data_IF_318281240674
#
_entry.id   IF_318281240674
#
_cell.length_a   1.000
_cell.length_b   1.000
_cell.length_c   1.000
_cell.angle_alpha   90.00
_cell.angle_beta   90.00
_cell.angle_gamma   90.00
#
_symmetry.space_group_name_H-M   'P 1'
#
loop_
_entity.id
_entity.type
_entity.pdbx_description
1 polymer ?
#
# COMPACT_ATOMS: atom_id res chain seq x y z
N UNK A 1 -13.93 23.49 25.95
CA UNK A 1 -13.38 23.42 24.60
C UNK A 1 -13.52 25.28 23.59
N UNK A 2 -12.17 25.72 24.09
CA UNK A 2 -11.97 27.26 23.78
C UNK A 2 -12.48 27.11 22.60
N UNK A 3 -12.70 28.84 22.36
CA UNK A 3 -12.76 28.95 20.64
C UNK A 3 -11.77 28.81 19.38
N UNK A 4 -10.96 28.76 20.01
CA UNK A 4 -9.78 28.00 18.72
C UNK A 4 -9.56 26.24 18.36
N UNK A 5 -10.28 25.46 19.18
CA UNK A 5 -10.80 24.13 19.39
C UNK A 5 -11.23 23.93 18.15
N UNK A 6 -12.50 25.35 17.85
CA UNK A 6 -13.99 25.23 17.03
C UNK A 6 -13.18 25.59 15.61
N UNK A 7 -12.21 25.98 15.74
CA UNK A 7 -11.60 26.80 14.42
C UNK A 7 -10.60 25.88 14.26
N UNK A 8 -10.06 25.16 14.97
CA UNK A 8 -9.23 23.82 13.55
C UNK A 8 -9.63 23.01 13.88
N UNK A 9 -11.24 22.74 14.42
CA UNK A 9 -11.97 21.54 13.70
C UNK A 9 -12.46 21.73 12.69
N UNK A 10 -12.62 23.31 12.33
CA UNK A 10 -13.32 23.64 11.16
C UNK A 10 -12.56 23.72 10.06
N UNK A 11 -11.27 24.18 10.06
CA UNK A 11 -10.42 23.95 9.19
C UNK A 11 -9.60 22.68 9.11
N UNK A 12 -9.73 21.92 9.69
CA UNK A 12 -9.37 20.35 9.68
C UNK A 12 -10.40 19.85 8.22
N UNK A 13 -11.69 20.04 8.86
CA UNK A 13 -13.12 19.44 7.90
C UNK A 13 -12.81 20.60 6.38
N UNK A 14 -12.62 21.25 6.43
CA UNK A 14 -12.17 22.06 5.19
C UNK A 14 -11.02 21.61 4.18
N UNK A 15 -9.93 21.66 5.07
CA UNK A 15 -8.79 21.12 4.11
C UNK A 15 -9.22 19.61 3.77
N UNK A 16 -9.34 18.71 4.50
CA UNK A 16 -10.21 17.80 3.97
C UNK A 16 -11.30 17.50 3.10
N UNK A 17 -11.97 17.97 3.25
CA UNK A 17 -13.05 17.51 2.26
C UNK A 17 -13.42 18.61 0.93
N UNK A 18 -12.62 19.50 1.00
CA UNK A 18 -12.62 20.55 0.18
C UNK A 18 -11.98 20.08 -1.29
N UNK A 19 -10.35 18.99 -1.09
CA UNK A 19 -10.05 18.14 -2.23
C UNK A 19 -10.97 16.77 -2.66
N UNK A 20 -11.38 16.68 -1.82
CA UNK A 20 -12.55 15.04 -1.70
C UNK A 20 -13.17 14.96 -2.93
N UNK A 21 -14.17 16.07 -3.64
CA UNK A 21 -14.94 15.49 -4.84
C UNK A 21 -13.79 15.47 -6.14
N UNK A 22 -12.85 16.60 -6.09
CA UNK A 22 -11.55 16.46 -7.07
C UNK A 22 -10.68 15.22 -7.48
N UNK A 23 -10.08 15.13 -6.39
CA UNK A 23 -9.89 13.52 -6.07
C UNK A 23 -10.37 12.47 -5.99
N UNK A 24 -11.62 12.21 -5.91
CA UNK A 24 -12.54 11.06 -5.83
C UNK A 24 -12.70 10.81 -7.61
N UNK A 25 -13.23 11.96 -8.57
CA UNK A 25 -13.43 12.02 -9.70
C UNK A 25 -12.64 11.43 -10.57
N UNK A 26 -10.96 12.18 -10.15
CA UNK A 26 -9.89 11.64 -10.36
C UNK A 26 -9.81 10.05 -10.28
N UNK A 27 -9.46 9.48 -8.80
CA UNK A 27 -9.41 8.25 -9.20
C UNK A 27 -10.82 7.42 -10.07
N UNK A 28 -11.67 7.94 -9.67
CA UNK A 28 -13.05 7.29 -10.89
C UNK A 28 -12.17 6.77 -12.29
N UNK A 29 -11.96 8.03 -12.46
CA UNK A 29 -11.57 7.99 -14.17
C UNK A 29 -10.21 7.23 -14.81
N UNK A 30 -9.34 7.18 -13.59
CA UNK A 30 -7.97 6.21 -13.80
C UNK A 30 -8.59 4.58 -12.91
N UNK A 31 -9.67 4.16 -12.36
CA UNK A 31 -10.31 3.18 -12.66
C UNK A 31 -10.88 2.56 -13.23
N UNK A 32 -11.91 3.47 -14.13
CA UNK A 32 -12.54 2.96 -15.08
C UNK A 32 -11.66 3.01 -16.67
N UNK A 33 -10.83 3.76 -16.56
CA UNK A 33 -9.49 3.29 -17.93
C UNK A 33 -9.64 4.36 -18.52
N UNK A 34 -10.61 5.84 -18.09
CA UNK A 34 -10.52 6.81 -18.70
C UNK A 34 -9.24 7.47 -19.29
N UNK A 35 -9.04 8.34 -19.63
CA UNK A 35 -8.02 9.57 -20.14
C UNK A 35 -8.16 10.95 -18.87
N UNK A 36 -7.02 10.98 -18.07
CA UNK A 36 -6.72 11.72 -17.61
C UNK A 36 -5.77 12.75 -18.02
N UNK A 37 -5.53 13.42 -17.62
CA UNK A 37 -4.47 14.65 -18.04
C UNK A 37 -3.57 14.01 -17.92
N UNK A 38 -3.31 13.28 -16.66
CA UNK A 38 -1.72 12.78 -16.57
C UNK A 38 -1.36 12.00 -17.61
N UNK A 39 -2.74 11.21 -18.03
CA UNK A 39 -1.93 9.86 -19.25
C UNK A 39 -0.96 10.36 -20.15
N UNK A 40 -0.76 11.41 -20.96
CA UNK A 40 -0.07 11.67 -22.07
C UNK A 40 1.55 10.98 -20.89
N UNK A 41 1.71 11.56 -20.07
CA UNK A 41 2.94 10.78 -19.29
C UNK A 41 2.98 9.53 -18.83
N UNK A 42 1.86 9.64 -18.24
CA UNK A 42 1.94 8.31 -17.11
C UNK A 42 1.88 6.61 -18.00
N UNK A 43 0.97 7.05 -18.88
CA UNK A 43 0.44 5.90 -20.01
C UNK A 43 1.40 5.34 -20.94
N UNK A 44 2.41 5.66 -21.10
CA UNK A 44 3.87 4.74 -21.64
C UNK A 44 4.60 3.97 -20.49
N UNK A 45 4.63 4.78 -19.06
CA UNK A 45 4.86 3.92 -18.06
C UNK A 45 3.88 3.29 -17.45
N UNK A 46 2.50 3.13 -17.68
CA UNK A 46 1.60 2.20 -17.43
C UNK A 46 1.82 0.74 -18.43
N UNK A 47 1.47 1.03 -19.53
CA UNK A 47 1.81 0.31 -20.78
C UNK A 47 3.02 -0.67 -20.18
N UNK A 48 4.41 -0.08 -19.59
CA UNK A 48 5.65 -0.55 -20.15
C UNK A 48 5.34 -1.41 -18.56
N UNK A 49 5.32 -1.12 -17.78
CA UNK A 49 4.74 -2.23 -15.87
C UNK A 49 4.05 -3.01 -16.57
N UNK A 50 2.36 -3.01 -17.57
CA UNK A 50 2.03 -4.12 -17.50
C UNK A 50 2.47 -4.98 -18.83
N UNK A 51 3.39 -4.84 -19.50
CA UNK A 51 4.14 -5.71 -20.26
C UNK A 51 4.92 -6.44 -19.76
N UNK A 52 5.98 -5.59 -18.71
CA UNK A 52 7.05 -7.01 -17.94
C UNK A 52 6.05 -7.25 -16.68
N UNK A 53 5.29 -6.91 -16.30
CA UNK A 53 4.10 -7.60 -15.31
C UNK A 53 3.30 -9.08 -16.25
N UNK A 54 3.39 -8.73 -17.80
CA UNK A 54 2.50 -10.00 -18.46
C UNK A 54 1.04 -9.62 -17.93
N UNK A 55 0.55 -8.22 -17.97
CA UNK A 55 -0.74 -8.24 -17.48
C UNK A 55 -1.29 -7.53 -18.42
N UNK A 56 -2.40 -7.91 -19.14
CA UNK A 56 -3.62 -7.75 -20.38
C UNK A 56 -4.77 -7.06 -19.30
N UNK A 57 -4.72 -5.03 -19.72
CA UNK A 57 -5.64 -4.45 -19.33
C UNK A 57 -7.07 -4.70 -19.94
N UNK A 58 -7.22 -5.91 -20.52
CA UNK A 58 -8.57 -6.17 -21.50
C UNK A 58 -9.10 -7.21 -20.82
N UNK A 59 -8.32 -7.99 -20.08
CA UNK A 59 -9.50 -9.33 -19.69
C UNK A 59 -9.49 -8.21 -17.85
N UNK A 60 -10.75 -9.08 -18.22
CA UNK A 60 -11.61 -9.36 -16.81
C UNK A 60 -11.47 -10.53 -16.34
N UNK A 61 -11.72 -10.27 -14.68
CA UNK A 61 -11.12 -11.09 -14.07
C UNK A 61 -12.83 -11.64 -13.44
N UNK A 62 -12.68 -12.63 -13.11
CA UNK A 62 -14.01 -13.31 -12.06
C UNK A 62 -13.93 -12.67 -10.76
N UNK A 63 -14.38 -12.96 -9.68
CA UNK A 63 -14.38 -12.70 -8.25
C UNK A 63 -13.38 -13.26 -7.54
N UNK A 64 -13.60 -14.99 -8.04
CA UNK A 64 -12.25 -15.83 -7.57
C UNK A 64 -11.27 -16.27 -7.92
N UNK A 65 -10.82 -15.39 -9.04
CA UNK A 65 -9.47 -14.72 -9.83
C UNK A 65 -8.96 -13.70 -8.72
N UNK A 66 -9.90 -12.56 -8.52
CA UNK A 66 -9.55 -11.40 -8.06
C UNK A 66 -9.32 -11.67 -6.78
N UNK A 67 -10.27 -12.24 -5.82
CA UNK A 67 -9.73 -12.85 -4.28
C UNK A 67 -8.64 -13.82 -4.46
N UNK A 68 -8.40 -14.61 -5.01
CA UNK A 68 -6.84 -15.44 -5.54
C UNK A 68 -5.85 -14.68 -5.66
N UNK A 69 -5.77 -13.63 -6.75
CA UNK A 69 -4.69 -12.47 -6.94
C UNK A 69 -4.32 -11.65 -5.72
N UNK A 70 -5.48 -11.55 -4.91
CA UNK A 70 -5.16 -10.17 -4.13
C UNK A 70 -4.73 -11.21 -2.83
N UNK A 71 -5.27 -12.51 -2.05
CA UNK A 71 -4.45 -13.54 -1.44
C UNK A 71 -3.20 -13.45 -1.53
N UNK A 72 -2.76 -14.22 -2.90
CA UNK A 72 -1.40 -14.67 -3.04
C UNK A 72 -0.52 -13.54 -3.23
N UNK A 73 -0.77 -12.20 -3.85
CA UNK A 73 -0.36 -10.98 -3.89
C UNK A 73 0.11 -10.58 -2.27
N UNK A 74 -0.44 -10.51 -1.39
CA UNK A 74 -0.69 -10.31 0.10
C UNK A 74 0.27 -11.18 0.96
N UNK A 75 0.06 -12.85 0.64
CA UNK A 75 0.55 -13.60 1.02
C UNK A 75 2.16 -13.80 0.68
N UNK A 76 2.66 -13.06 -0.71
CA UNK A 76 4.03 -13.10 -1.20
C UNK A 76 5.09 -12.06 -0.70
N UNK A 77 4.18 -10.72 -0.54
CA UNK A 77 4.12 -9.28 0.31
C UNK A 77 4.85 -9.95 2.45
N UNK A 78 4.16 -10.26 2.50
CA UNK A 78 4.59 -11.20 3.78
C UNK A 78 5.37 -12.13 3.70
N UNK A 79 5.80 -12.79 3.05
CA UNK A 79 7.04 -13.70 3.01
C UNK A 79 7.80 -13.22 2.69
N UNK A 80 7.68 -11.98 1.97
CA UNK A 80 9.10 -11.70 1.62
C UNK A 80 9.84 -10.33 2.73
N UNK A 81 8.96 -9.65 3.46
CA UNK A 81 8.51 -8.63 4.43
C UNK A 81 9.42 -9.32 5.61
N UNK A 82 8.68 -10.48 6.01
CA UNK A 82 9.06 -11.74 7.04
C UNK A 82 10.45 -12.06 7.19
N UNK A 83 11.11 -12.43 6.29
CA UNK A 83 12.05 -13.43 5.56
C UNK A 83 13.34 -12.02 5.87
N UNK A 84 12.94 -10.59 5.17
CA UNK A 84 13.33 -9.62 5.32
C UNK A 84 14.09 -9.11 6.81
N UNK A 85 13.40 -9.26 7.57
CA UNK A 85 12.87 -8.82 8.78
C UNK A 85 13.99 -9.66 9.77
N UNK A 86 13.79 -11.25 9.50
CA UNK A 86 14.32 -11.96 10.45
C UNK A 86 15.83 -12.09 9.86
N UNK A 87 16.56 -11.53 8.04
CA UNK A 87 17.55 -11.83 7.32
C UNK A 87 18.42 -10.58 7.90
N UNK A 88 17.62 -9.21 8.60
CA UNK A 88 18.22 -8.18 8.47
C UNK A 88 19.85 -8.25 8.56
N UNK A 89 20.23 -8.92 9.39
CA UNK A 89 21.57 -8.85 10.24
C UNK A 89 22.45 -9.00 9.04
N UNK A 90 22.33 -9.83 8.22
CA UNK A 90 23.09 -10.05 6.79
C UNK A 90 22.54 -9.34 5.39
N UNK A 91 21.50 -8.47 5.70
CA UNK A 91 21.24 -7.22 4.79
C UNK A 91 22.38 -5.80 4.62
N UNK A 92 22.37 -5.62 3.32
CA UNK A 92 22.90 -4.21 3.40
C UNK A 92 21.92 -2.86 3.84
N UNK A 93 22.61 -1.61 4.15
CA UNK A 93 21.80 -0.60 4.87
C UNK A 93 22.18 -0.49 5.82
N UNK A 94 23.19 -1.35 6.86
CA UNK A 94 22.73 -1.78 8.56
C UNK A 94 23.92 -1.04 9.34
N UNK A 95 23.82 0.30 9.10
CA UNK A 95 25.34 0.51 9.89
C UNK A 95 25.01 0.21 11.23
N UNK A 96 24.59 0.04 12.09
CA UNK A 96 24.18 -0.17 13.23
C UNK A 96 23.93 -1.45 13.50
N UNK A 97 24.68 -2.36 12.77
CA UNK A 97 24.61 -4.07 12.53
C UNK A 97 23.56 -4.88 13.39
N UNK A 98 22.19 -4.01 13.43
CA UNK A 98 21.03 -4.82 13.78
C UNK A 98 21.05 -5.89 14.09
N UNK A 99 20.46 -6.84 14.65
CA UNK A 99 20.27 -8.29 14.21
C UNK A 99 19.11 -8.88 13.63
N UNK A 100 18.91 -10.22 13.25
CA UNK A 100 17.73 -10.66 12.81
C UNK A 100 16.72 -10.07 13.80
N UNK A 101 15.69 -10.21 13.91
CA UNK A 101 14.30 -10.17 14.47
C UNK A 101 13.94 -11.34 14.76
N UNK A 102 13.50 -11.41 16.17
CA UNK A 102 13.38 -12.80 16.76
C UNK A 102 11.36 -12.87 15.89
N UNK A 103 11.52 -14.47 15.69
CA UNK A 103 10.57 -14.70 14.79
C UNK A 103 8.77 -14.00 15.21
N UNK A 104 8.92 -14.27 16.32
CA UNK A 104 7.42 -14.19 16.48
C UNK A 104 7.01 -12.41 16.23
N UNK A 105 8.12 -11.61 16.66
CA UNK A 105 7.70 -10.26 16.33
C UNK A 105 8.27 -10.14 15.06
N UNK A 106 9.29 -10.40 14.00
CA UNK A 106 8.84 -10.63 13.00
C UNK A 106 7.64 -10.99 12.19
N UNK A 107 6.99 -11.84 12.69
CA UNK A 107 5.80 -12.22 12.12
C UNK A 107 4.70 -11.56 12.40
N UNK A 108 4.45 -10.65 13.84
CA UNK A 108 3.43 -9.51 14.29
C UNK A 108 3.73 -8.04 13.32
N UNK A 109 4.76 -8.22 13.38
CA UNK A 109 5.09 -6.79 12.53
C UNK A 109 5.05 -7.38 10.49
N UNK A 110 5.88 -7.99 9.93
CA UNK A 110 5.37 -8.41 8.98
C UNK A 110 3.54 -8.61 8.59
N UNK A 111 3.16 -9.46 9.42
CA UNK A 111 1.71 -9.11 9.25
C UNK A 111 1.00 -7.64 9.31
N UNK A 112 1.52 -7.16 10.32
CA UNK A 112 0.75 -5.81 10.89
C UNK A 112 1.04 -4.52 9.38
N UNK A 113 1.75 -5.09 8.76
CA UNK A 113 2.17 -3.80 7.29
C UNK A 113 1.32 -4.70 6.67
N UNK A 114 1.58 -5.87 6.19
CA UNK A 114 0.50 -6.49 5.13
C UNK A 114 -1.10 -6.44 4.97
N UNK A 115 -1.13 -5.87 6.15
CA UNK A 115 -3.02 -5.93 6.90
C UNK A 115 -2.93 -4.67 6.99
N UNK A 116 -2.21 -3.31 6.64
CA UNK A 116 -2.20 -2.39 7.03
C UNK A 116 -2.12 -1.21 8.19
N UNK A 117 -1.94 -2.40 9.51
CA UNK A 117 -2.49 -2.06 10.67
C UNK A 117 -1.32 -0.92 11.33
N UNK A 118 -0.42 -1.27 10.83
CA UNK A 118 1.21 -0.67 11.22
C UNK A 118 1.27 -0.82 12.83
N UNK A 119 1.13 -1.71 13.45
CA UNK A 119 1.03 -2.05 14.78
C UNK A 119 2.45 -2.34 15.21
N UNK A 120 3.33 -1.24 16.32
CA UNK A 120 4.69 -1.50 16.27
C UNK A 120 4.73 -2.04 17.79
N UNK A 121 5.47 -3.08 18.24
CA UNK A 121 5.86 -3.77 19.37
C UNK A 121 7.13 -3.50 19.44
N UNK A 122 7.77 -2.94 18.82
CA UNK A 122 9.68 -2.56 18.44
C UNK A 122 9.65 -1.16 18.93
N UNK A 123 10.79 -0.69 18.82
CA UNK A 123 11.91 0.65 18.35
C UNK A 123 12.15 0.58 17.44
N UNK A 124 11.70 1.44 16.35
CA UNK A 124 12.41 1.71 14.68
C UNK A 124 13.37 2.15 14.69
N UNK A 125 14.29 2.86 16.16
CA UNK A 125 15.44 3.20 15.71
C UNK A 125 16.62 2.32 16.47
N UNK A 126 15.94 1.35 17.14
CA UNK A 126 17.22 0.27 17.96
C UNK A 126 16.77 -1.48 17.19
N UNK A 127 15.75 -1.52 16.20
CA UNK A 127 15.27 -3.02 16.03
C UNK A 127 15.30 -2.99 14.47
N UNK A 128 15.17 -2.09 13.76
CA UNK A 128 14.73 -1.96 12.39
C UNK A 128 16.26 -1.61 11.26
N UNK A 129 16.63 -1.85 10.98
CA UNK A 129 17.82 -1.83 9.78
C UNK A 129 17.32 -0.76 8.84
N UNK A 130 17.77 0.15 8.04
CA UNK A 130 17.58 1.39 7.37
C UNK A 130 16.35 0.32 5.64
N UNK A 131 17.47 -0.04 5.44
CA UNK A 131 16.57 -1.57 4.39
C UNK A 131 15.38 -1.96 4.57
N UNK A 132 15.04 -2.36 6.01
CA UNK A 132 13.96 -2.87 6.18
C UNK A 132 12.92 -1.65 6.34
N UNK A 133 13.17 -0.62 6.48
CA UNK A 133 12.33 0.50 6.55
C UNK A 133 11.76 1.18 5.68
N UNK A 134 13.18 1.07 4.60
CA UNK A 134 13.00 1.34 3.20
C UNK A 134 12.12 0.89 2.02
N UNK A 135 12.62 -0.53 1.92
CA UNK A 135 12.62 -1.68 1.45
C UNK A 135 11.29 -2.30 2.28
N UNK A 136 11.46 -2.75 2.89
CA UNK A 136 9.83 -3.58 3.69
C UNK A 136 8.90 -2.88 3.69
N UNK A 137 8.83 -2.29 4.98
CA UNK A 137 7.96 -0.95 5.70
C UNK A 137 7.24 -0.65 4.60
N UNK A 138 8.04 0.54 3.76
CA UNK A 138 7.40 1.46 3.29
C UNK A 138 6.64 1.15 1.90
N UNK A 139 7.43 -0.37 1.49
CA UNK A 139 6.47 -0.76 0.06
C UNK A 139 5.61 -1.44 0.68
N UNK A 140 5.75 -1.73 1.81
CA UNK A 140 3.96 -2.74 2.04
C UNK A 140 2.79 -1.10 2.80
N UNK A 141 3.75 -0.05 3.18
CA UNK A 141 2.82 0.86 2.80
C UNK A 141 1.95 1.23 1.84
N UNK A 142 2.47 1.06 0.65
CA UNK A 142 2.01 1.72 -0.08
C UNK A 142 1.02 0.18 -0.69
N UNK A 143 1.61 -0.76 -1.12
CA UNK A 143 0.74 -1.94 -1.25
C UNK A 143 -0.33 -2.18 -0.91
N UNK A 144 0.18 -2.58 0.32
CA UNK A 144 -1.41 -2.62 1.51
C UNK A 144 -2.95 -1.51 1.08
N UNK A 145 -2.50 -0.39 1.37
CA UNK A 145 -3.38 0.69 1.00
C UNK A 145 -3.90 0.22 -0.50
N UNK A 146 -2.87 0.12 -1.84
CA UNK A 146 -2.75 -0.22 -3.08
C UNK A 146 -4.45 -1.61 -3.42
N UNK A 147 -4.14 -2.45 -2.46
CA UNK A 147 -4.69 -3.27 -2.50
C UNK A 147 -6.15 -3.34 -1.67
N UNK A 148 -6.74 -2.25 -0.79
CA UNK A 148 -7.38 -2.15 0.02
C UNK A 148 -8.37 -1.54 -1.16
N UNK A 149 -7.51 -0.60 -1.67
CA UNK A 149 -8.55 0.49 -2.63
C UNK A 149 -8.86 -0.59 -3.85
N UNK A 150 -8.14 -1.29 -4.32
CA UNK A 150 -8.33 -2.65 -5.82
C UNK A 150 -9.82 -3.47 -4.79
N UNK A 151 -9.96 -3.82 -3.97
CA UNK A 151 -11.31 -4.19 -3.38
C UNK A 151 -12.05 -3.74 -3.38
N UNK A 152 -12.16 -2.17 -2.48
CA UNK A 152 -13.12 -0.89 -2.60
C UNK A 152 -13.81 -1.11 -4.14
N UNK A 153 -12.35 -0.79 -5.36
CA UNK A 153 -13.48 -0.46 -7.09
C UNK A 153 -14.00 -2.06 -7.22
N UNK A 154 -13.54 -3.20 -6.72
CA UNK A 154 -14.29 -4.21 -7.35
C UNK A 154 -15.45 -4.43 -6.79
N UNK A 155 -15.82 -4.31 -5.51
CA UNK A 155 -17.01 -3.79 -4.74
C UNK A 155 -17.71 -2.71 -5.43
N UNK A 156 -17.25 -1.56 -5.61
CA UNK A 156 -17.91 -0.73 -6.46
C UNK A 156 -18.51 -1.03 -7.83
N UNK A 157 -17.70 -1.66 -8.44
CA UNK A 157 -17.86 -2.69 -10.01
C UNK A 157 -19.20 -3.63 -10.12
N UNK A 158 -18.82 -4.72 -8.98
CA UNK A 158 -20.03 -5.17 -8.82
C UNK A 158 -21.53 -4.68 -7.82
N UNK A 159 -21.66 -4.20 -7.30
CA UNK A 159 -22.92 -3.03 -7.09
C UNK A 159 -23.53 -2.40 -8.45
N UNK A 160 -22.56 -1.65 -9.09
CA UNK A 160 -22.88 -0.98 -10.30
C UNK A 160 -23.45 -1.44 -11.45
N UNK A 161 -22.87 -2.76 -11.84
CA UNK A 161 -23.12 -3.55 -13.50
C UNK A 161 -23.84 -5.13 -12.89
#
# INVERSE_FOLDING_TARGET
MHSYDYLLILAFLVLLLAPAPWLGRFYYRIMEGERTWLSPVLGPVERACYRISGVDPKTEQSWQQYMWALLAFNLAGFVVLFAMLMLQGALPLNPQQLPGMEWSLAFNTAMSFVTNTNWQAYSGEASLSYLSQMVGLTVQNFVSAATGLAVLVALCRGISR
#
